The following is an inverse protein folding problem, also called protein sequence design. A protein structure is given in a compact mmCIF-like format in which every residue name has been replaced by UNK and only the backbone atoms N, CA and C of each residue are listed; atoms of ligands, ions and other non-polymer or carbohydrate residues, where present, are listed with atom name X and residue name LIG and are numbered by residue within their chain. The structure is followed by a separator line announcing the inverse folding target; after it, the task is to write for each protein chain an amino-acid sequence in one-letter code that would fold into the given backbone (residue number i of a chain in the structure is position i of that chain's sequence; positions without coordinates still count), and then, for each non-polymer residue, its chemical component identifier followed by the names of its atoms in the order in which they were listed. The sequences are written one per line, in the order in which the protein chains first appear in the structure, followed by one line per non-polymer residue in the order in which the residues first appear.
data_IF_382206826151
#
_entry.id   IF_382206826151
#
_cell.length_a   1.000
_cell.length_b   1.000
_cell.length_c   1.000
_cell.angle_alpha   90.00
_cell.angle_beta   90.00
_cell.angle_gamma   90.00
#
_symmetry.space_group_name_H-M   'P 1'
#
loop_
_entity.id
_entity.type
_entity.pdbx_description
1 polymer ?
#
# COMPACT_ATOMS: atom_id res chain seq x y z
N UNK A 1 13.77 8.15 9.35
CA UNK A 1 12.55 7.98 8.39
C UNK A 1 13.03 8.18 7.09
N UNK A 2 13.25 9.37 6.29
CA UNK A 2 13.80 9.55 5.69
C UNK A 2 14.62 8.53 4.58
N UNK A 3 16.01 8.47 5.14
CA UNK A 3 17.04 8.09 4.46
C UNK A 3 16.89 6.69 4.44
N UNK A 4 15.70 6.09 5.58
CA UNK A 4 15.85 4.40 5.06
C UNK A 4 15.97 3.73 4.22
N UNK A 5 16.92 3.15 4.43
CA UNK A 5 16.91 1.95 3.18
C UNK A 5 15.72 1.00 3.38
N UNK A 6 14.92 0.56 2.88
CA UNK A 6 13.67 -1.00 3.21
C UNK A 6 14.26 -2.13 2.54
N UNK A 7 14.46 -2.78 3.53
CA UNK A 7 14.53 -4.46 3.25
C UNK A 7 13.37 -5.20 2.50
N UNK A 8 13.42 -5.12 1.76
CA UNK A 8 11.84 -6.15 1.04
C UNK A 8 11.91 -7.47 1.09
N UNK A 9 12.69 -8.04 1.59
CA UNK A 9 12.97 -9.07 2.14
C UNK A 9 12.85 -9.06 4.06
N UNK A 10 12.49 -9.01 3.98
CA UNK A 10 12.29 -7.90 5.73
C UNK A 10 10.98 -8.12 5.76
N UNK A 11 10.37 -8.40 6.97
CA UNK A 11 8.27 -8.28 7.36
C UNK A 11 8.13 -6.78 8.01
N UNK A 12 9.57 -6.24 7.96
CA UNK A 12 9.59 -4.56 8.84
C UNK A 12 8.68 -3.31 7.40
N UNK A 13 7.89 -3.80 6.67
CA UNK A 13 7.23 -2.56 5.71
C UNK A 13 7.39 -1.17 6.09
N UNK A 14 6.81 -0.87 7.67
CA UNK A 14 6.72 0.23 8.49
C UNK A 14 7.13 0.41 9.63
N UNK A 15 7.69 1.59 9.57
CA UNK A 15 7.51 1.28 11.01
C UNK A 15 7.21 3.50 11.29
N UNK A 16 6.87 3.48 13.17
CA UNK A 16 5.94 4.37 13.39
C UNK A 16 6.87 4.91 14.59
N UNK A 17 6.79 6.36 15.12
CA UNK A 17 7.29 6.73 16.13
C UNK A 17 6.78 8.02 16.54
N UNK A 18 6.29 8.46 18.30
CA UNK A 18 5.94 9.33 18.67
C UNK A 18 6.62 9.97 19.05
N UNK A 19 7.38 11.49 19.28
CA UNK A 19 8.21 12.34 19.47
C UNK A 19 7.44 12.90 20.99
N UNK A 20 7.80 13.44 21.34
CA UNK A 20 7.05 14.24 22.92
C UNK A 20 8.06 15.37 23.27
N UNK A 21 7.69 16.02 23.03
CA UNK A 21 8.37 17.75 23.30
C UNK A 21 8.22 18.20 24.26
N UNK A 22 6.83 18.03 24.61
CA UNK A 22 6.24 18.31 26.35
C UNK A 22 4.68 17.79 26.33
N UNK A 23 4.31 17.83 27.74
CA UNK A 23 2.99 16.95 27.76
C UNK A 23 1.70 17.42 26.79
N UNK A 24 1.87 18.46 26.18
CA UNK A 24 0.99 19.10 25.23
C UNK A 24 1.83 19.14 23.52
N UNK A 25 2.70 18.85 23.17
CA UNK A 25 3.29 18.81 22.21
C UNK A 25 3.72 17.42 21.40
N UNK A 26 3.57 16.62 20.62
CA UNK A 26 3.61 15.63 20.22
C UNK A 26 3.81 15.54 18.57
N UNK A 27 4.75 14.88 17.71
CA UNK A 27 5.16 14.44 16.39
C UNK A 27 4.94 12.93 16.64
N UNK A 28 3.96 12.76 15.80
CA UNK A 28 3.56 11.30 15.15
C UNK A 28 4.37 11.43 13.74
N UNK A 29 5.71 10.33 13.98
CA UNK A 29 6.71 10.16 12.66
C UNK A 29 5.99 8.56 12.11
N UNK A 30 5.20 8.46 10.64
CA UNK A 30 5.37 7.55 9.79
C UNK A 30 6.37 7.49 8.97
N UNK A 31 6.53 6.39 8.43
CA UNK A 31 7.75 6.24 7.36
C UNK A 31 7.63 4.21 7.25
N UNK A 32 7.51 4.09 5.68
CA UNK A 32 7.44 2.64 4.95
C UNK A 32 7.31 2.59 4.18
N UNK A 33 7.45 1.46 3.43
CA UNK A 33 8.09 1.45 1.70
C UNK A 33 6.22 1.13 1.26
N UNK A 34 6.02 2.24 0.08
CA UNK A 34 4.53 2.39 -0.70
C UNK A 34 4.12 0.80 -1.26
N UNK A 35 4.73 -0.48 -1.08
CA UNK A 35 4.13 -1.87 -1.67
C UNK A 35 3.08 -2.49 -0.49
N UNK A 36 3.49 -1.52 0.62
CA UNK A 36 2.28 -2.01 1.79
C UNK A 36 1.06 -1.06 2.13
N UNK A 37 1.05 0.16 1.66
CA UNK A 37 0.12 0.88 1.71
C UNK A 37 0.12 1.78 0.61
N UNK A 38 -1.42 2.67 0.50
CA UNK A 38 -1.21 3.62 -0.65
C UNK A 38 -1.66 5.18 0.11
N UNK A 39 -1.92 5.94 -0.83
CA UNK A 39 -2.43 7.38 -0.57
C UNK A 39 -3.82 7.16 0.65
N UNK A 40 -4.56 6.11 -0.06
CA UNK A 40 -5.90 6.12 0.63
C UNK A 40 -5.91 5.39 2.15
N UNK A 41 -5.04 4.73 1.98
CA UNK A 41 -4.44 3.67 3.45
C UNK A 41 -4.02 4.92 4.28
N UNK A 42 -3.47 6.06 4.13
CA UNK A 42 -3.64 7.05 5.55
C UNK A 42 -4.40 7.46 5.69
N UNK A 43 -5.79 7.54 5.00
CA UNK A 43 -7.34 8.60 5.49
C UNK A 43 -7.11 7.22 6.47
N UNK A 44 -7.42 5.48 6.40
CA UNK A 44 -8.15 4.84 6.93
C UNK A 44 -7.24 5.27 8.55
N UNK A 45 -6.19 5.03 8.37
CA UNK A 45 -5.23 5.34 9.40
C UNK A 45 -5.50 6.71 10.56
N UNK A 46 -5.36 8.11 9.98
CA UNK A 46 -5.72 9.03 10.50
C UNK A 46 -7.10 9.28 10.89
N UNK A 47 -8.08 8.30 10.35
CA UNK A 47 -9.52 8.57 10.73
C UNK A 47 -9.65 7.68 11.97
N UNK A 48 -9.04 6.35 11.92
CA UNK A 48 -9.00 5.30 12.91
C UNK A 48 -7.72 5.96 14.33
N UNK A 49 -6.88 6.71 14.20
CA UNK A 49 -6.06 7.19 15.26
C UNK A 49 -6.70 8.42 16.18
N UNK A 50 -7.64 8.81 15.15
CA UNK A 50 -8.81 10.44 15.87
C UNK A 50 -9.84 9.66 16.21
N UNK A 51 -10.24 8.42 16.15
CA UNK A 51 -11.10 7.89 16.76
C UNK A 51 -10.75 7.52 18.37
N UNK A 52 -9.53 7.02 18.12
CA UNK A 52 -8.91 6.17 19.35
C UNK A 52 -8.52 7.33 19.68
N UNK A 53 -7.93 8.00 19.32
CA UNK A 53 -7.63 9.36 20.41
C UNK A 53 -8.90 10.19 21.10
N UNK A 54 -9.70 10.43 20.27
CA UNK A 54 -10.87 10.82 21.16
C UNK A 54 -11.74 9.84 22.03
N UNK A 55 -11.37 8.56 22.21
CA UNK A 55 -11.51 7.53 23.06
C UNK A 55 -13.16 6.92 22.58
N UNK A 56 -13.45 6.95 21.04
CA UNK A 56 -14.29 6.39 20.22
C UNK A 56 -14.08 4.80 19.81
N UNK A 57 -14.88 4.35 19.84
CA UNK A 57 -14.86 2.77 20.01
C UNK A 57 -14.30 2.55 18.24
N UNK A 58 -13.54 2.06 17.64
CA UNK A 58 -12.91 1.65 16.51
C UNK A 58 -13.97 0.22 16.00
N UNK A 59 -14.38 0.29 14.54
CA UNK A 59 -15.15 -0.61 14.29
C UNK A 59 -14.13 -2.09 14.40
N UNK A 60 -15.31 -3.20 14.44
CA UNK A 60 -14.11 -4.64 14.24
C UNK A 60 -14.39 -4.80 13.00
N UNK A 61 -13.33 -4.92 12.80
CA UNK A 61 -12.91 -5.51 11.43
C UNK A 61 -12.23 -6.98 11.47
N UNK A 62 -13.44 -7.50 9.95
CA UNK A 62 -13.21 -8.90 10.04
C UNK A 62 -12.23 -9.41 9.48
N UNK A 63 -12.19 -10.56 8.53
CA UNK A 63 -11.32 -11.16 8.25
C UNK A 63 -10.85 -10.38 6.82
N UNK A 64 -12.35 -10.55 5.59
CA UNK A 64 -12.67 -10.13 4.42
C UNK A 64 -12.13 -8.34 4.34
N UNK A 65 -11.48 -7.76 5.69
CA UNK A 65 -11.00 -6.32 5.73
C UNK A 65 -9.41 -6.52 5.86
N UNK A 66 -9.37 -7.60 5.80
CA UNK A 66 -7.75 -7.91 5.83
C UNK A 66 -7.18 -7.90 4.07
N UNK A 67 -6.18 -7.44 3.95
CA UNK A 67 -5.31 -7.20 2.48
C UNK A 67 -4.81 -8.45 2.28
N UNK A 68 -4.32 -9.14 3.15
CA UNK A 68 -3.93 -10.96 3.02
C UNK A 68 -5.14 -11.63 2.31
N UNK A 69 -6.32 -11.30 2.94
CA UNK A 69 -7.63 -12.09 2.02
C UNK A 69 -7.87 -11.34 0.67
N UNK A 70 -7.92 -10.20 0.92
CA UNK A 70 -7.99 -9.41 -0.91
C UNK A 70 -7.17 -9.83 -1.57
N UNK A 71 -5.90 -10.41 -1.35
CA UNK A 71 -4.41 -10.58 -2.15
C UNK A 71 -4.88 -12.06 -2.59
N UNK A 72 -5.28 -12.89 -2.07
CA UNK A 72 -5.87 -14.42 -1.85
C UNK A 72 -6.93 -14.64 -2.90
N UNK A 73 -8.02 -13.68 -2.65
CA UNK A 73 -8.84 -13.59 -3.44
C UNK A 73 -8.71 -13.41 -4.56
N UNK A 74 -8.25 -11.85 -5.00
CA UNK A 74 -7.72 -11.74 -6.30
C UNK A 74 -6.49 -12.78 -7.34
N UNK A 75 -5.74 -13.33 -6.34
CA UNK A 75 -4.85 -14.36 -7.26
C UNK A 75 -6.25 -15.61 -7.55
N UNK A 76 -6.70 -15.72 -6.42
CA UNK A 76 -7.62 -16.64 -6.80
C UNK A 76 -8.87 -16.58 -8.71
N UNK A 77 -9.31 -15.43 -8.62
CA UNK A 77 -10.25 -14.89 -9.66
C UNK A 77 -9.05 -14.74 -10.76
N UNK A 78 -8.01 -15.08 -10.80
CA UNK A 78 -6.81 -14.76 -11.59
C UNK A 78 -6.55 -15.90 -12.39
N UNK A 79 -6.76 -16.93 -11.63
CA UNK A 79 -6.38 -18.20 -11.57
C UNK A 79 -7.70 -18.98 -12.30
N UNK A 80 -8.73 -18.60 -12.04
CA UNK A 80 -10.01 -19.21 -11.96
C UNK A 80 -10.42 -18.43 -13.62
N UNK A 81 -9.39 -17.59 -14.64
CA UNK A 81 -9.83 -17.12 -15.37
C UNK A 81 -10.83 -15.45 -16.05
N UNK A 82 -11.71 -15.33 -14.50
CA UNK A 82 -12.31 -14.47 -13.89
C UNK A 82 -12.21 -13.06 -14.14
N UNK A 83 -10.84 -12.83 -14.81
CA UNK A 83 -10.77 -11.19 -15.18
C UNK A 83 -9.95 -11.69 -16.58
N UNK A 84 -10.57 -12.79 -17.53
CA UNK A 84 -9.97 -12.59 -18.86
C UNK A 84 -10.55 -11.78 -19.55
N UNK A 85 -12.05 -12.00 -19.58
CA UNK A 85 -12.81 -11.44 -20.47
C UNK A 85 -12.61 -9.27 -20.35
N UNK A 86 -12.32 -9.12 -18.74
CA UNK A 86 -12.05 -7.57 -19.01
C UNK A 86 -10.83 -7.26 -19.75
N UNK A 87 -9.73 -8.04 -19.19
CA UNK A 87 -8.39 -8.04 -19.93
C UNK A 87 -8.47 -8.33 -21.41
N UNK A 88 -9.21 -9.05 -22.24
CA UNK A 88 -8.97 -9.20 -23.66
C UNK A 88 -10.16 -8.03 -24.02
N UNK A 89 -11.19 -7.70 -23.57
CA UNK A 89 -12.45 -7.15 -23.84
C UNK A 89 -11.51 -5.91 -24.01
N UNK A 90 -11.34 -5.24 -22.89
CA UNK A 90 -11.36 -4.15 -22.42
C UNK A 90 -10.00 -3.51 -22.43
N UNK A 91 -9.11 -4.09 -21.81
CA UNK A 91 -7.80 -3.03 -21.60
C UNK A 91 -6.67 -3.48 -22.83
N UNK A 92 -6.42 -4.87 -23.22
CA UNK A 92 -5.95 -5.46 -23.94
C UNK A 92 -5.84 -4.16 -25.61
N UNK A 93 -7.21 -3.81 -25.96
CA UNK A 93 -7.76 -3.21 -27.32
C UNK A 93 -6.95 -1.31 -27.01
N UNK A 94 -7.15 -1.22 -25.55
CA UNK A 94 -6.53 0.25 -25.34
C UNK A 94 -4.93 0.59 -25.27
N UNK A 95 -4.47 -0.55 -25.36
CA UNK A 95 -2.41 -0.58 -25.79
C UNK A 95 -2.76 -1.05 -26.98
N UNK A 96 -1.61 -0.29 -27.91
CA UNK A 96 -1.11 -0.30 -29.24
C UNK A 96 -0.30 -1.43 -29.28
N UNK A 97 -0.51 -2.31 -29.71
CA UNK A 97 -0.21 -3.79 -29.95
C UNK A 97 1.67 -3.70 -30.93
N UNK A 98 1.95 -2.39 -31.50
CA UNK A 98 2.87 -2.11 -31.52
C UNK A 98 3.86 -0.97 -30.85
N UNK A 99 2.97 -0.73 -29.78
CA UNK A 99 3.93 0.17 -28.59
C UNK A 99 5.35 -0.90 -28.02
N UNK A 100 6.08 0.24 -28.30
CA UNK A 100 7.49 -0.80 -27.90
C UNK A 100 8.04 -0.12 -26.10
N UNK A 101 8.01 -0.76 -25.60
CA UNK A 101 8.35 -0.99 -24.24
C UNK A 101 9.30 0.43 -24.37
N UNK A 102 9.10 1.51 -22.85
CA UNK A 102 10.11 2.87 -23.37
C UNK A 102 11.35 2.04 -21.92
N UNK A 103 12.55 2.15 -22.84
CA UNK A 103 13.69 1.83 -22.11
C UNK A 103 13.60 2.48 -21.09
N UNK A 104 14.73 1.74 -20.11
CA UNK A 104 14.92 2.26 -19.04
C UNK A 104 15.47 3.62 -18.65
N UNK A 105 15.10 4.32 -18.08
CA UNK A 105 15.70 6.01 -18.15
C UNK A 105 17.57 5.39 -17.62
N UNK A 106 18.18 6.69 -18.19
CA UNK A 106 19.89 6.32 -17.29
C UNK A 106 19.67 6.57 -15.92
N UNK A 107 18.68 7.11 -15.71
CA UNK A 107 18.51 7.48 -14.06
C UNK A 107 17.88 6.02 -13.31
N UNK A 108 17.10 5.13 -14.13
CA UNK A 108 16.22 4.10 -13.70
C UNK A 108 17.12 2.81 -13.23
N UNK A 109 18.24 3.29 -12.30
CA UNK A 109 18.45 2.56 -11.65
C UNK A 109 18.10 1.82 -10.16
N UNK A 110 17.82 0.72 -10.29
CA UNK A 110 17.44 -0.22 -9.05
C UNK A 110 18.95 -0.23 -8.56
N UNK A 111 19.19 0.14 -7.76
CA UNK A 111 20.34 -0.26 -6.60
C UNK A 111 19.87 -1.47 -5.48
N UNK A 112 19.47 -2.58 -5.90
CA UNK A 112 19.19 -3.89 -5.32
C UNK A 112 20.73 -4.18 -4.51
#
# INVERSE_FOLDING_TARGET
MHDRTWDLNSWQAARMALLSISDNEHYFLVGGHHISWDGYSFTVLFVDLDAAYSRRPLPRLGLDSQYRTFASLKKEMYEASAMKAAIESYYRPMIDPHAKPIPLFSFAKSQT
#
